data_IF_129384438691
#
_entry.id   IF_129384438691
#
_cell.length_a   1.000
_cell.length_b   1.000
_cell.length_c   1.000
_cell.angle_alpha   90.00
_cell.angle_beta   90.00
_cell.angle_gamma   90.00
#
_symmetry.space_group_name_H-M   'P 1'
#
loop_
_entity.id
_entity.type
_entity.pdbx_description
1 polymer ?
#
# COMPACT_ATOMS: atom_id res chain seq x y z
N UNK A 1 41.37 68.89 -10.91
CA UNK A 1 41.00 70.12 -11.22
C UNK A 1 39.42 69.91 -10.99
N UNK A 2 38.49 70.20 -10.37
CA UNK A 2 36.90 70.19 -10.17
C UNK A 2 36.32 70.45 -11.15
N UNK A 3 35.17 70.22 -11.37
CA UNK A 3 33.80 71.08 -11.87
C UNK A 3 32.37 70.49 -10.96
N UNK A 4 31.99 71.00 -9.93
CA UNK A 4 31.32 72.22 -9.52
C UNK A 4 30.07 71.33 -10.14
N UNK A 5 28.86 71.67 -9.94
CA UNK A 5 27.43 70.94 -10.10
C UNK A 5 26.65 72.13 -10.17
N UNK A 6 25.40 72.30 -11.11
CA UNK A 6 24.39 72.33 -9.94
C UNK A 6 23.13 71.20 -9.85
N UNK A 7 22.13 72.18 -8.37
CA UNK A 7 21.15 71.43 -8.07
C UNK A 7 19.68 71.60 -9.21
N UNK A 8 19.08 70.71 -9.62
CA UNK A 8 17.89 71.13 -9.80
C UNK A 8 16.92 70.23 -9.38
N UNK A 9 15.95 70.86 -8.63
CA UNK A 9 14.45 70.31 -7.89
C UNK A 9 13.61 69.74 -9.08
N UNK A 10 13.04 68.39 -8.24
CA UNK A 10 11.54 68.58 -8.85
C UNK A 10 10.76 68.03 -8.06
N UNK A 11 9.80 67.28 -7.20
CA UNK A 11 8.45 66.96 -7.31
C UNK A 11 8.72 65.46 -6.30
N UNK A 12 8.46 65.58 -5.09
CA UNK A 12 7.78 64.34 -4.69
C UNK A 12 6.63 63.82 -5.24
N UNK A 13 6.64 62.55 -6.14
CA UNK A 13 5.39 61.46 -6.47
C UNK A 13 5.33 60.53 -5.26
N UNK A 14 4.17 60.96 -4.06
CA UNK A 14 4.49 59.77 -3.19
C UNK A 14 3.42 58.59 -4.23
N UNK A 15 4.10 57.80 -4.28
CA UNK A 15 3.01 56.44 -4.96
C UNK A 15 2.82 55.86 -3.93
N UNK A 16 1.38 56.00 -3.53
CA UNK A 16 0.30 55.40 -3.12
C UNK A 16 0.63 54.22 -3.77
N UNK A 17 0.89 53.14 -3.30
CA UNK A 17 0.87 51.58 -3.96
C UNK A 17 -0.31 51.34 -3.08
N UNK A 18 -1.70 51.34 -3.32
CA UNK A 18 -2.60 51.05 -3.27
C UNK A 18 -2.31 49.40 -3.25
N UNK A 19 -2.72 49.01 -1.84
CA UNK A 19 -2.52 47.57 -1.37
C UNK A 19 -3.82 47.42 -2.38
N UNK A 20 -3.40 46.48 -2.54
CA UNK A 20 -4.65 45.18 -3.90
C UNK A 20 -4.50 43.76 -3.01
N UNK A 21 -5.56 44.09 -2.16
CA UNK A 21 -6.96 43.30 -1.97
C UNK A 21 -6.54 41.56 -2.00
N UNK A 22 -5.51 41.57 -0.63
CA UNK A 22 -5.54 40.15 -0.52
C UNK A 22 -7.32 39.76 -0.25
N UNK A 23 -8.09 40.04 -0.71
CA UNK A 23 -9.52 40.10 -0.56
C UNK A 23 -10.16 38.56 -0.99
N UNK A 24 -9.75 37.79 -0.25
CA UNK A 24 -10.60 36.52 0.52
C UNK A 24 -11.07 35.88 -1.21
N UNK A 25 -10.11 34.27 -0.79
CA UNK A 25 -11.60 32.85 -1.01
C UNK A 25 -11.41 32.40 0.14
N UNK A 26 -11.90 32.66 1.13
CA UNK A 26 -12.69 32.34 2.18
C UNK A 26 -13.38 30.98 1.40
N UNK A 27 -13.06 29.58 1.52
CA UNK A 27 -13.65 28.98 0.60
C UNK A 27 -14.76 28.81 1.82
N UNK A 28 -16.41 28.97 1.40
CA UNK A 28 -17.06 28.10 2.82
C UNK A 28 -17.39 27.08 3.30
N UNK A 29 -15.67 27.04 4.75
CA UNK A 29 -15.94 26.37 5.76
C UNK A 29 -17.63 25.96 6.31
N UNK A 30 -18.34 24.73 5.89
CA UNK A 30 -19.42 24.32 7.05
C UNK A 30 -19.16 24.59 8.77
N UNK A 31 -19.84 25.37 9.35
CA UNK A 31 -19.94 25.17 10.76
C UNK A 31 -20.28 24.03 11.57
N UNK A 32 -19.21 23.28 12.30
CA UNK A 32 -19.89 21.83 12.61
C UNK A 32 -21.00 22.14 13.67
N UNK A 33 -21.19 23.15 14.13
CA UNK A 33 -22.23 23.54 15.54
C UNK A 33 -23.21 23.41 14.89
N UNK A 34 -23.56 23.80 13.23
CA UNK A 34 -24.68 23.71 12.50
C UNK A 34 -25.32 22.22 12.05
N UNK A 35 -24.25 21.91 11.90
CA UNK A 35 -24.72 20.53 11.49
C UNK A 35 -25.23 19.58 12.69
N UNK A 36 -25.90 18.50 12.24
CA UNK A 36 -26.31 17.36 13.34
C UNK A 36 -25.19 16.60 13.67
N UNK A 37 -24.70 16.12 12.30
CA UNK A 37 -22.70 15.44 12.71
C UNK A 37 -22.20 16.00 14.12
N UNK A 38 -22.33 17.20 14.13
CA UNK A 38 -21.33 18.36 14.56
C UNK A 38 -19.88 18.23 14.32
N UNK A 39 -19.83 17.33 13.55
CA UNK A 39 -18.39 17.72 12.85
C UNK A 39 -18.32 17.67 11.41
N UNK A 40 -17.46 18.14 10.46
CA UNK A 40 -17.56 18.92 9.20
C UNK A 40 -15.80 18.28 8.48
N UNK A 41 -15.77 17.99 7.31
CA UNK A 41 -14.03 17.91 7.06
C UNK A 41 -14.06 19.80 6.70
N UNK A 42 -12.28 19.67 6.39
CA UNK A 42 -12.04 20.73 6.23
C UNK A 42 -12.12 21.09 4.32
N UNK A 43 -12.41 22.37 3.70
CA UNK A 43 -12.44 22.46 2.44
C UNK A 43 -11.17 22.38 1.34
N UNK A 44 -10.07 22.94 2.24
CA UNK A 44 -8.73 22.66 2.04
C UNK A 44 -8.09 21.28 1.75
N UNK A 45 -8.33 21.29 3.32
CA UNK A 45 -7.28 19.79 3.13
C UNK A 45 -7.88 18.81 4.02
N UNK A 46 -7.73 17.43 3.64
CA UNK A 46 -8.95 16.42 3.56
C UNK A 46 -8.00 15.42 4.15
N UNK A 47 -7.26 15.66 5.02
CA UNK A 47 -6.36 15.69 6.67
C UNK A 47 -7.05 16.25 7.57
N UNK A 48 -8.00 16.69 7.64
CA UNK A 48 -8.38 18.09 8.72
C UNK A 48 -9.87 17.81 8.56
N UNK A 49 -10.55 17.82 9.87
CA UNK A 49 -11.97 18.12 9.97
C UNK A 49 -12.17 18.60 11.29
N UNK A 50 -13.53 19.89 11.71
CA UNK A 50 -13.94 20.27 12.31
C UNK A 50 -14.64 19.77 13.29
N UNK A 51 -14.94 20.00 14.78
CA UNK A 51 -16.12 19.27 15.81
C UNK A 51 -16.36 20.36 16.02
N UNK A 52 -17.19 20.14 16.90
CA UNK A 52 -17.99 21.36 17.74
C UNK A 52 -17.89 20.84 19.34
N UNK A 53 -16.97 21.68 19.86
CA UNK A 53 -17.08 21.37 21.00
C UNK A 53 -17.44 22.39 22.41
N UNK A 54 -17.90 22.24 22.95
CA UNK A 54 -18.64 23.11 23.78
C UNK A 54 -19.34 24.29 22.90
N UNK A 55 -20.14 24.32 22.33
CA UNK A 55 -20.24 25.24 21.09
C UNK A 55 -19.71 25.92 20.02
N UNK A 56 -18.06 25.50 19.93
CA UNK A 56 -16.85 25.97 19.66
C UNK A 56 -16.63 25.60 18.37
N UNK A 57 -16.36 26.00 16.95
CA UNK A 57 -15.39 24.36 16.12
C UNK A 57 -14.01 24.95 16.69
N UNK A 58 -13.43 23.66 16.90
CA UNK A 58 -12.23 23.14 16.52
C UNK A 58 -11.57 22.45 15.56
N UNK A 59 -10.55 22.89 15.29
CA UNK A 59 -9.68 21.85 14.65
C UNK A 59 -9.22 21.13 14.80
N UNK A 60 -8.91 19.45 14.16
CA UNK A 60 -8.40 18.48 14.01
C UNK A 60 -7.73 18.14 12.55
N UNK A 61 -6.59 16.99 13.15
CA UNK A 61 -5.84 16.50 12.18
C UNK A 61 -6.45 15.18 12.52
N UNK A 62 -6.14 14.29 11.00
CA UNK A 62 -6.27 12.93 11.02
C UNK A 62 -4.88 12.31 11.57
N UNK A 63 -4.59 10.71 12.39
CA UNK A 63 -3.61 10.39 12.52
C UNK A 63 -2.84 10.23 10.64
N UNK A 64 -1.42 10.34 11.27
CA UNK A 64 -0.71 10.48 9.78
C UNK A 64 -0.46 9.42 8.85
N UNK A 65 -1.28 9.36 7.30
CA UNK A 65 -1.57 8.71 6.66
C UNK A 65 -2.86 8.84 6.20
N UNK A 66 -3.65 8.80 7.39
CA UNK A 66 -5.02 8.88 7.17
C UNK A 66 -6.02 10.24 6.73
N UNK A 67 -7.17 9.94 5.96
CA UNK A 67 -8.04 11.44 5.61
C UNK A 67 -9.31 11.14 6.10
N UNK A 68 -9.97 12.33 6.45
CA UNK A 68 -11.40 12.29 7.01
C UNK A 68 -12.37 10.96 5.87
N UNK A 69 -12.89 10.93 6.45
CA UNK A 69 -13.97 9.62 5.67
C UNK A 69 -15.38 10.24 6.23
N UNK A 70 -15.95 11.21 7.18
CA UNK A 70 -16.92 11.13 8.17
C UNK A 70 -16.97 11.01 9.20
N UNK A 71 -18.26 11.31 10.11
CA UNK A 71 -18.17 10.66 11.42
C UNK A 71 -18.51 9.34 11.89
N UNK A 72 -17.73 8.18 12.60
CA UNK A 72 -18.21 6.99 12.72
C UNK A 72 -17.83 6.37 11.21
N UNK A 73 -17.03 6.84 11.02
CA UNK A 73 -16.70 5.51 9.54
C UNK A 73 -15.03 5.46 9.43
N UNK A 74 -14.53 5.18 8.77
CA UNK A 74 -13.27 4.76 8.02
C UNK A 74 -12.49 3.80 9.11
N UNK A 75 -11.48 4.23 9.45
CA UNK A 75 -10.79 3.13 10.85
C UNK A 75 -10.30 3.48 11.55
N UNK A 76 -10.72 4.35 12.38
CA UNK A 76 -10.44 5.33 13.86
C UNK A 76 -11.04 6.83 13.71
N UNK A 77 -12.20 6.94 14.58
CA UNK A 77 -12.39 8.49 14.37
C UNK A 77 -12.64 9.19 13.55
N UNK A 78 -13.71 8.82 12.44
CA UNK A 78 -14.03 9.34 11.41
C UNK A 78 -13.27 9.56 10.38
N UNK A 79 -11.21 8.93 10.50
CA UNK A 79 -10.80 8.37 9.40
C UNK A 79 -10.30 7.55 9.12
N UNK A 80 -9.88 7.34 7.09
CA UNK A 80 -9.71 6.52 6.50
C UNK A 80 -8.43 6.71 5.51
N UNK A 81 -8.16 5.25 5.13
CA UNK A 81 -7.19 5.58 4.40
C UNK A 81 -7.68 6.11 2.81
N UNK A 82 -6.46 7.09 2.67
CA UNK A 82 -7.09 7.88 1.18
C UNK A 82 -7.49 7.45 -0.08
N UNK A 83 -6.77 5.58 -0.57
CA UNK A 83 -7.59 5.12 -1.70
C UNK A 83 -8.55 4.70 -1.44
N UNK A 84 -9.39 4.26 -0.20
CA UNK A 84 -10.55 3.41 -0.26
C UNK A 84 -11.67 4.35 -1.14
N UNK A 85 -11.46 5.76 -0.92
CA UNK A 85 -12.23 6.47 -2.15
C UNK A 85 -12.00 7.59 -2.17
N UNK A 86 -12.73 8.79 -2.91
CA UNK A 86 -11.98 10.30 -3.38
C UNK A 86 -11.64 10.87 -2.17
N UNK A 87 -11.55 10.76 -1.19
CA UNK A 87 -11.88 11.52 -0.18
C UNK A 87 -11.15 12.85 -0.54
N UNK A 88 -9.82 12.75 -0.87
CA UNK A 88 -9.12 14.00 -1.34
C UNK A 88 -9.34 14.43 -2.31
N UNK A 89 -10.77 14.27 -3.38
CA UNK A 89 -10.53 15.01 -4.56
C UNK A 89 -10.65 16.43 -4.66
N UNK A 90 -9.46 17.01 -5.28
CA UNK A 90 -9.24 18.57 -5.11
C UNK A 90 -9.40 19.16 -4.00
N UNK A 91 -8.70 18.61 -3.16
CA UNK A 91 -8.06 18.95 -1.73
C UNK A 91 -6.51 18.84 -1.82
N UNK A 92 -5.86 19.21 -0.65
CA UNK A 92 -4.71 19.31 -0.31
C UNK A 92 -4.31 18.09 0.93
N UNK A 93 -2.89 17.81 1.55
CA UNK A 93 -2.88 17.17 2.25
C UNK A 93 -1.91 18.06 3.17
N UNK A 94 -2.41 18.52 4.54
CA UNK A 94 -1.75 19.63 5.30
C UNK A 94 -0.52 18.86 6.26
N UNK A 95 -0.65 17.73 6.18
CA UNK A 95 0.59 17.16 7.05
C UNK A 95 1.83 16.36 6.33
N UNK A 96 2.82 16.70 6.73
CA UNK A 96 4.00 15.60 5.83
C UNK A 96 3.87 14.25 6.25
N UNK A 97 4.70 13.44 5.66
CA UNK A 97 4.86 12.00 5.87
C UNK A 97 5.62 12.00 7.37
N UNK A 98 5.30 10.84 8.01
CA UNK A 98 6.36 10.94 9.33
C UNK A 98 6.69 9.04 8.75
N UNK A 99 7.86 9.15 8.67
CA UNK A 99 8.09 7.55 8.20
C UNK A 99 8.70 6.96 9.43
N UNK A 100 8.47 5.54 9.75
CA UNK A 100 9.41 4.66 10.59
C UNK A 100 10.09 3.58 9.40
N UNK A 101 10.13 2.41 10.63
CA UNK A 101 11.08 1.45 9.59
C UNK A 101 9.70 0.52 8.70
N UNK A 102 10.09 0.32 7.71
CA UNK A 102 8.94 0.06 6.42
C UNK A 102 7.20 0.72 6.28
N UNK A 103 7.69 1.87 7.11
CA UNK A 103 6.36 2.82 6.85
C UNK A 103 6.78 4.41 6.55
N UNK A 104 5.83 4.80 4.76
CA UNK A 104 6.06 5.88 4.70
C UNK A 104 5.63 6.65 5.42
N UNK A 105 4.90 6.59 6.07
CA UNK A 105 3.38 7.00 6.85
C UNK A 105 3.38 6.21 8.27
N UNK A 106 2.67 7.10 9.29
CA UNK A 106 2.22 5.70 9.94
C UNK A 106 1.30 5.10 10.45
N UNK A 107 0.00 5.56 9.12
CA UNK A 107 -0.82 4.62 8.82
C UNK A 107 -0.95 4.76 7.49
N UNK A 108 -0.32 2.74 6.93
CA UNK A 108 -1.12 2.72 5.58
C UNK A 108 -0.68 1.31 5.30
N UNK A 109 -0.34 0.62 4.10
CA UNK A 109 0.23 -0.39 3.21
C UNK A 109 0.99 -0.11 2.61
N UNK A 110 2.25 -0.62 2.87
CA UNK A 110 3.47 -0.38 1.75
C UNK A 110 4.27 -1.66 1.19
N UNK A 111 4.24 -1.95 -0.08
CA UNK A 111 5.26 -2.65 -0.81
C UNK A 111 6.62 -3.51 0.35
N UNK A 112 7.06 -4.31 0.50
CA UNK A 112 7.96 -5.04 0.88
C UNK A 112 9.47 -4.95 -0.36
N UNK A 113 10.60 -4.54 0.45
CA UNK A 113 11.86 -3.30 -0.45
C UNK A 113 12.16 -4.80 -1.30
N UNK A 114 11.97 -6.49 -0.96
CA UNK A 114 12.66 -6.90 -1.49
C UNK A 114 12.02 -8.22 -2.29
N UNK A 115 10.53 -8.13 -1.90
CA UNK A 115 9.71 -9.04 -1.79
C UNK A 115 8.48 -8.95 -2.65
N UNK A 116 8.19 -8.98 -3.70
CA UNK A 116 6.82 -8.82 -4.38
C UNK A 116 5.81 -9.58 -3.41
N UNK A 117 5.97 -10.62 -3.18
CA UNK A 117 4.96 -11.51 -2.42
C UNK A 117 4.74 -10.99 -0.81
N UNK A 118 5.31 -10.13 -0.64
CA UNK A 118 5.39 -9.47 0.67
C UNK A 118 4.95 -8.08 0.97
N UNK A 119 4.34 -7.47 1.70
CA UNK A 119 4.08 -5.85 1.99
C UNK A 119 3.96 -6.31 3.45
N UNK A 120 4.58 -4.61 3.91
CA UNK A 120 3.87 -4.00 5.14
C UNK A 120 2.43 -3.45 5.70
N UNK A 121 1.64 -3.85 6.70
CA UNK A 121 1.03 -2.86 7.20
C UNK A 121 1.49 -2.26 8.61
N UNK A 122 1.07 -0.82 8.39
CA UNK A 122 1.57 -0.11 8.87
C UNK A 122 0.22 0.35 10.48
N UNK A 123 0.32 0.22 11.50
CA UNK A 123 -0.68 0.89 12.20
C UNK A 123 0.39 2.04 13.39
N UNK A 124 -0.03 3.47 13.50
CA UNK A 124 0.97 4.08 14.17
C UNK A 124 1.98 4.05 14.02
N UNK A 125 3.13 3.66 12.64
CA UNK A 125 4.34 3.65 12.82
C UNK A 125 4.86 2.01 13.67
N UNK A 126 3.78 1.12 13.93
CA UNK A 126 4.57 -0.19 13.86
C UNK A 126 4.18 -0.65 12.38
N UNK A 127 5.41 -1.42 11.91
CA UNK A 127 4.93 -2.61 10.88
C UNK A 127 4.87 -3.77 11.12
N UNK A 128 3.80 -4.54 10.39
CA UNK A 128 3.76 -6.03 10.80
C UNK A 128 3.55 -6.98 9.00
N UNK A 129 4.72 -7.59 9.08
CA UNK A 129 5.13 -7.70 7.56
C UNK A 129 4.07 -9.13 7.19
N UNK A 130 3.46 -9.00 6.14
CA UNK A 130 1.92 -9.82 5.37
C UNK A 130 2.52 -10.31 4.38
N UNK A 131 1.64 -11.33 4.16
CA UNK A 131 2.29 -12.48 2.59
C UNK A 131 0.98 -12.23 1.91
N UNK A 132 1.52 -12.10 0.53
CA UNK A 132 0.14 -12.41 0.01
C UNK A 132 -0.32 -13.87 -0.31
N UNK A 133 -1.33 -14.13 -0.38
CA UNK A 133 -2.18 -15.96 0.10
C UNK A 133 -2.12 -16.10 -1.48
N UNK A 134 -1.67 -17.44 -1.84
CA UNK A 134 -2.28 -18.08 -2.91
C UNK A 134 -1.22 -16.57 -4.13
N UNK A 135 0.31 -16.99 -4.30
CA UNK A 135 1.15 -16.51 -5.27
C UNK A 135 0.47 -15.14 -5.88
N UNK A 136 -0.18 -14.50 -5.48
CA UNK A 136 -0.44 -13.08 -5.49
C UNK A 136 0.50 -11.99 -4.93
N UNK A 137 0.71 -10.67 -5.64
CA UNK A 137 1.73 -9.77 -5.60
C UNK A 137 0.88 -8.80 -5.11
N UNK A 138 1.43 -8.21 -4.06
CA UNK A 138 1.60 -6.60 -3.30
C UNK A 138 1.33 -5.55 -4.76
N UNK A 139 0.35 -5.09 -5.04
CA UNK A 139 -0.18 -3.98 -6.01
C UNK A 139 -0.27 -2.36 -4.73
N UNK A 140 0.90 -1.87 -5.72
CA UNK A 140 1.56 -0.57 -4.49
C UNK A 140 -0.26 0.10 -5.26
N UNK A 141 -0.33 0.58 -6.49
CA UNK A 141 -1.45 1.04 -7.31
C UNK A 141 -2.83 1.15 -6.30
N UNK A 142 -2.91 -0.29 -6.20
CA UNK A 142 -4.24 -0.75 -5.84
C UNK A 142 -4.20 -0.60 -3.69
N UNK A 143 -3.21 -0.66 -3.60
CA UNK A 143 -2.96 -0.77 -1.99
C UNK A 143 -3.49 -2.50 -1.66
N UNK A 144 -2.95 -3.03 -2.72
CA UNK A 144 -3.89 -4.98 -2.17
C UNK A 144 -3.08 -6.32 -2.82
N UNK A 145 -3.22 -7.43 -2.53
CA UNK A 145 -2.81 -8.04 -3.15
C UNK A 145 -3.26 -8.76 -4.76
N UNK A 146 -2.53 -8.59 -5.51
CA UNK A 146 -3.41 -8.70 -7.33
C UNK A 146 -2.67 -9.45 -7.82
N UNK A 147 -2.74 -9.94 -8.63
CA UNK A 147 -2.54 -10.95 -9.91
C UNK A 147 -1.70 -10.40 -10.38
N UNK A 148 0.18 -11.38 -10.96
CA UNK A 148 1.24 -10.99 -11.32
C UNK A 148 1.19 -10.74 -12.62
N UNK A 149 0.09 -10.51 -13.26
CA UNK A 149 0.21 -9.79 -14.74
C UNK A 149 -0.28 -8.15 -14.65
N UNK A 150 -0.95 -7.77 -13.33
CA UNK A 150 -1.39 -6.28 -12.64
C UNK A 150 -0.46 -5.86 -12.24
N UNK A 151 0.88 -6.05 -11.72
CA UNK A 151 2.01 -6.07 -10.45
C UNK A 151 3.20 -5.45 -11.39
N UNK A 152 3.24 -4.07 -11.83
CA UNK A 152 4.92 -3.94 -12.65
C UNK A 152 5.47 -3.91 -11.75
N UNK A 153 6.83 -4.14 -12.19
CA UNK A 153 8.32 -3.88 -11.80
C UNK A 153 8.71 -5.32 -10.66
N UNK A 154 8.15 -6.29 -10.67
CA UNK A 154 8.15 -7.27 -10.28
C UNK A 154 8.58 -8.03 -11.25
N UNK A 155 10.26 -9.04 -10.22
CA UNK A 155 10.93 -9.54 -11.28
C UNK A 155 10.42 -11.41 -11.29
N UNK A 156 9.57 -12.30 -12.03
CA UNK A 156 9.44 -13.53 -11.83
C UNK A 156 10.54 -14.08 -11.82
N UNK A 157 10.48 -15.49 -10.99
CA UNK A 157 11.51 -16.09 -10.69
C UNK A 157 12.09 -17.10 -11.93
N UNK A 158 13.16 -17.20 -12.39
CA UNK A 158 13.74 -17.95 -13.31
C UNK A 158 13.24 -19.38 -13.32
N UNK A 159 12.93 -20.10 -12.45
CA UNK A 159 11.85 -21.83 -12.56
C UNK A 159 10.86 -21.64 -12.90
N UNK A 160 10.21 -19.88 -13.34
CA UNK A 160 8.84 -20.07 -13.73
C UNK A 160 8.52 -18.80 -15.27
N UNK A 161 9.84 -18.66 -15.74
CA UNK A 161 10.29 -18.16 -16.97
C UNK A 161 9.35 -19.16 -17.93
N UNK A 162 9.22 -20.14 -17.88
CA UNK A 162 8.55 -20.97 -19.11
C UNK A 162 7.27 -21.10 -19.25
N UNK A 163 6.44 -21.51 -17.93
CA UNK A 163 5.26 -21.38 -17.82
C UNK A 163 5.03 -20.42 -16.30
N UNK A 164 4.37 -19.67 -16.40
CA UNK A 164 4.34 -18.63 -15.52
C UNK A 164 3.89 -19.78 -14.28
N UNK A 165 2.48 -20.34 -14.83
CA UNK A 165 1.57 -21.11 -13.98
C UNK A 165 1.35 -22.71 -14.11
N UNK A 166 2.95 -22.80 -14.53
CA UNK A 166 3.48 -24.47 -14.52
C UNK A 166 3.36 -24.78 -13.08
N UNK A 167 3.78 -26.61 -13.30
CA UNK A 167 4.22 -26.92 -12.31
C UNK A 167 5.80 -27.64 -12.64
N UNK A 168 6.84 -27.38 -11.63
CA UNK A 168 8.31 -27.51 -12.11
C UNK A 168 8.27 -28.87 -10.64
N UNK A 169 9.31 -29.51 -11.49
CA UNK A 169 10.02 -30.71 -10.71
C UNK A 169 10.78 -30.62 -9.35
N UNK A 170 10.46 -30.83 -8.14
CA UNK A 170 11.50 -30.28 -7.44
C UNK A 170 12.65 -31.27 -6.96
N UNK A 171 14.13 -31.14 -7.27
CA UNK A 171 15.13 -31.90 -6.90
C UNK A 171 14.68 -33.16 -7.54
N UNK A 172 15.27 -34.19 -6.35
CA UNK A 172 14.82 -35.59 -6.41
C UNK A 172 13.58 -36.02 -5.27
N UNK A 173 12.84 -35.00 -4.95
CA UNK A 173 11.57 -35.21 -4.30
C UNK A 173 10.67 -36.21 -5.00
N UNK A 174 9.93 -37.11 -4.43
CA UNK A 174 8.95 -37.73 -5.24
C UNK A 174 7.21 -37.35 -4.74
N UNK A 175 6.96 -36.20 -3.95
CA UNK A 175 6.14 -35.48 -3.09
C UNK A 175 5.92 -34.33 -3.09
N UNK A 176 7.05 -34.00 -3.15
CA UNK A 176 7.06 -32.12 -3.47
C UNK A 176 7.65 -31.77 -4.91
N UNK A 177 7.07 -30.53 -5.12
CA UNK A 177 6.99 -29.91 -6.87
C UNK A 177 6.89 -28.08 -5.64
N UNK A 178 7.42 -27.52 -7.19
CA UNK A 178 7.04 -26.49 -7.54
C UNK A 178 6.17 -25.85 -8.65
N UNK A 179 4.73 -25.23 -7.74
CA UNK A 179 3.65 -24.79 -8.55
C UNK A 179 3.86 -23.16 -9.05
N UNK A 180 4.35 -22.97 -10.16
CA UNK A 180 4.40 -21.47 -10.53
C UNK A 180 2.89 -20.99 -10.22
N UNK A 181 2.37 -19.48 -9.94
CA UNK A 181 1.92 -18.68 -9.66
C UNK A 181 2.00 -17.09 -10.21
N UNK A 182 1.94 -17.20 -11.68
CA UNK A 182 2.55 -15.96 -12.28
C UNK A 182 3.66 -16.06 -12.19
N UNK A 183 4.51 -16.66 -12.26
CA UNK A 183 6.07 -16.21 -12.38
C UNK A 183 6.55 -16.47 -11.00
N UNK A 184 5.84 -16.75 -10.04
CA UNK A 184 6.20 -17.37 -8.59
C UNK A 184 6.27 -18.73 -7.91
N UNK A 185 7.25 -19.85 -7.93
CA UNK A 185 7.27 -21.01 -7.25
C UNK A 185 6.53 -20.90 -5.76
N UNK A 186 5.92 -21.76 -5.59
CA UNK A 186 5.20 -22.33 -4.16
C UNK A 186 5.53 -23.73 -4.10
N UNK A 187 6.43 -23.80 -3.25
CA UNK A 187 6.57 -25.26 -2.69
C UNK A 187 5.21 -26.11 -2.79
N UNK A 188 4.48 -26.99 -3.13
CA UNK A 188 3.55 -27.70 -3.19
C UNK A 188 4.05 -29.35 -2.66
N UNK A 189 2.86 -29.81 -2.12
CA UNK A 189 3.23 -31.18 -1.64
C UNK A 189 2.25 -32.14 -2.48
N UNK A 190 2.27 -33.08 -3.01
CA UNK A 190 1.17 -33.81 -3.66
C UNK A 190 0.10 -34.56 -2.68
N UNK A 191 -0.85 -35.01 -2.96
CA UNK A 191 -2.31 -35.33 -2.41
C UNK A 191 -1.72 -36.72 -2.15
N UNK A 192 -1.79 -37.35 -0.53
CA UNK A 192 -1.25 -38.00 0.11
C UNK A 192 -1.83 -39.64 -0.80
N UNK A 193 -0.39 -40.28 -0.69
CA UNK A 193 0.02 -41.39 -1.62
C UNK A 193 0.25 -41.09 -2.91
N UNK A 194 0.34 -39.88 -3.43
CA UNK A 194 0.83 -39.96 -4.78
C UNK A 194 1.93 -39.16 -4.71
N UNK A 195 2.61 -39.44 -6.12
CA UNK A 195 4.42 -38.81 -6.26
C UNK A 195 3.75 -38.06 -7.56
N UNK A 196 4.82 -36.75 -7.80
CA UNK A 196 5.27 -36.22 -8.47
C UNK A 196 6.12 -36.40 -10.00
N UNK A 197 4.83 -37.02 -10.76
CA UNK A 197 5.54 -37.42 -12.46
C UNK A 197 6.27 -36.22 -12.88
N UNK A 198 7.19 -36.55 -13.76
CA UNK A 198 8.28 -35.68 -13.83
C UNK A 198 7.80 -35.19 -15.28
N UNK A 199 7.50 -36.43 -15.98
CA UNK A 199 7.05 -36.36 -17.44
C UNK A 199 5.60 -35.44 -17.80
N UNK A 200 4.73 -35.83 -17.08
CA UNK A 200 3.42 -35.42 -16.93
C UNK A 200 3.66 -34.23 -16.63
N UNK A 201 4.35 -34.06 -15.58
CA UNK A 201 4.47 -32.51 -14.67
C UNK A 201 2.73 -32.52 -13.67
N UNK A 202 2.53 -33.44 -13.09
CA UNK A 202 1.02 -33.94 -12.32
C UNK A 202 1.69 -35.23 -11.35
N UNK A 203 0.65 -35.22 -10.05
CA UNK A 203 0.40 -36.25 -9.09
C UNK A 203 -0.36 -37.65 -9.60
N UNK A 204 0.86 -38.31 -9.81
CA UNK A 204 0.21 -39.83 -10.16
C UNK A 204 0.51 -40.64 -9.47
N UNK A 205 -0.18 -41.68 -9.46
CA UNK A 205 -0.26 -43.19 -8.39
C UNK A 205 0.74 -43.53 -8.51
N UNK A 206 1.93 -44.09 -7.71
CA UNK A 206 3.37 -44.61 -8.28
C UNK A 206 3.20 -46.23 -8.30
N UNK A 207 4.18 -46.90 -8.91
CA UNK A 207 5.73 -46.41 -9.41
C UNK A 207 5.17 -45.43 -10.30
N UNK A 208 6.20 -44.49 -10.50
CA UNK A 208 6.40 -44.07 -11.85
C UNK A 208 8.53 -44.40 -12.10
N UNK A 209 8.47 -43.89 -13.14
CA UNK A 209 10.25 -44.15 -13.61
C UNK A 209 10.95 -43.89 -12.69
N UNK A 210 10.57 -42.65 -12.29
CA UNK A 210 11.69 -41.83 -11.64
C UNK A 210 11.24 -42.39 -9.57
N UNK A 211 10.19 -42.45 -8.90
CA UNK A 211 9.59 -42.78 -7.67
C UNK A 211 8.71 -44.27 -7.87
N UNK A 212 9.04 -44.73 -6.67
CA UNK A 212 8.55 -46.04 -5.87
C UNK A 212 8.14 -45.83 -4.92
N UNK A 213 7.11 -46.68 -4.11
CA UNK A 213 6.92 -46.42 -2.98
C UNK A 213 7.86 -47.96 -2.21
N UNK A 214 8.48 -47.55 -0.70
CA UNK A 214 9.59 -48.62 -0.17
C UNK A 214 8.49 -49.63 -0.05
N UNK A 215 8.68 -51.10 -0.39
CA UNK A 215 8.03 -52.20 -0.31
C UNK A 215 8.36 -52.34 0.81
N UNK A 216 6.95 -52.83 1.61
CA UNK A 216 7.58 -53.51 3.30
C UNK A 216 8.32 -54.85 3.35
N UNK A 217 9.28 -54.65 3.89
CA UNK A 217 10.21 -55.93 3.87
C UNK A 217 9.17 -56.91 4.77
N UNK A 218 8.97 -58.04 3.99
CA UNK A 218 8.47 -59.16 4.73
C UNK A 218 9.28 -59.75 5.42
N UNK A 219 9.12 -60.10 7.25
CA UNK A 219 9.94 -60.16 7.85
C UNK A 219 10.39 -61.49 7.71
N UNK A 220 11.55 -61.88 7.79
CA UNK A 220 12.25 -63.31 7.62
C UNK A 220 11.72 -64.29 8.07
N UNK A 221 10.73 -65.63 8.04
CA UNK A 221 10.60 -66.38 8.58
C UNK A 221 11.81 -67.12 9.68
N UNK A 222 11.42 -67.05 11.11
CA UNK A 222 11.90 -67.59 11.99
C UNK A 222 12.32 -69.18 11.93
N UNK A 223 13.49 -69.49 11.70
CA UNK A 223 13.89 -71.22 11.61
C UNK A 223 13.68 -71.28 13.26
#
# INVERSE_FOLDING_TARGET
MSRHSPAASLLVVALLLAGGSEAQKSRDQEDPCKVKSRVVGDVTYCDRYWECVNGQPELYDCPNGLVFAGKHRGVTEGCDYPWRSNYCDGKQLANPPISTEHCDWLYGIFGHETSCTRYWTCWNGTSTEQLCIGGLLYNEDTHSCDWPDNVDGCQKHPLCNEDANGNVPLGKSCNRYWQCQGGYPRLQRCPAMLVFDRRSLRCVVPPTEDCDVPIPLRPRPRN
#
